data_IF_692083057126
#
_entry.id   IF_692083057126
#
_cell.length_a   1.000
_cell.length_b   1.000
_cell.length_c   1.000
_cell.angle_alpha   90.00
_cell.angle_beta   90.00
_cell.angle_gamma   90.00
#
_symmetry.space_group_name_H-M   'P 1'
#
loop_
_entity.id
_entity.type
_entity.pdbx_description
1 polymer ?
#
# COMPACT_ATOMS: atom_id res chain seq x y z
N UNK A 1 14.93 -3.79 -2.92
CA UNK A 1 14.14 -2.99 -1.55
C UNK A 1 13.00 -4.07 -1.22
N UNK A 2 13.21 -4.29 -0.48
CA UNK A 2 11.55 -5.45 0.33
C UNK A 2 10.92 -5.28 1.27
N UNK A 3 9.81 -5.01 1.12
CA UNK A 3 8.56 -4.66 2.01
C UNK A 3 7.84 -5.95 2.33
N UNK A 4 7.67 -6.21 3.65
CA UNK A 4 6.51 -7.42 4.04
C UNK A 4 4.90 -6.68 4.09
N UNK A 5 4.05 -7.44 3.58
CA UNK A 5 3.08 -6.91 3.24
C UNK A 5 1.79 -7.73 4.49
N UNK A 6 0.93 -7.18 4.60
CA UNK A 6 -0.07 -7.41 5.96
C UNK A 6 0.08 -9.12 5.70
N UNK A 7 0.14 -10.03 4.90
CA UNK A 7 0.08 -11.32 5.04
C UNK A 7 1.38 -11.71 5.33
N UNK A 8 2.41 -11.08 5.08
CA UNK A 8 3.82 -11.54 5.75
C UNK A 8 4.84 -11.63 4.70
N UNK A 9 4.02 -11.34 3.01
CA UNK A 9 4.86 -11.83 1.78
C UNK A 9 5.73 -10.85 1.48
N UNK A 10 7.00 -11.20 1.38
CA UNK A 10 7.99 -9.72 0.45
C UNK A 10 7.48 -9.04 -0.79
N UNK A 11 7.40 -8.52 -1.00
CA UNK A 11 7.50 -7.76 -1.83
C UNK A 11 8.64 -6.95 -2.32
N UNK A 12 8.93 -7.13 -3.95
CA UNK A 12 10.54 -6.02 -4.40
C UNK A 12 9.84 -5.16 -4.80
N UNK A 13 10.49 -3.84 -4.44
CA UNK A 13 10.21 -2.67 -4.40
C UNK A 13 11.75 -2.22 -5.40
N UNK A 14 11.04 -1.59 -6.65
CA UNK A 14 12.27 -1.15 -7.59
C UNK A 14 12.16 0.25 -7.61
N UNK A 15 11.01 0.69 -7.82
CA UNK A 15 10.56 2.22 -7.30
C UNK A 15 9.92 2.92 -6.46
N UNK A 16 10.73 3.32 -5.66
CA UNK A 16 10.05 3.42 -4.14
C UNK A 16 8.78 4.76 -4.44
N UNK A 17 8.86 5.53 -5.32
CA UNK A 17 8.15 6.64 -5.34
C UNK A 17 6.96 6.10 -6.58
N UNK A 18 7.07 4.88 -7.34
CA UNK A 18 5.83 4.40 -8.60
C UNK A 18 4.98 3.90 -7.14
N UNK A 19 5.44 2.69 -6.67
CA UNK A 19 4.78 1.73 -5.65
C UNK A 19 3.83 2.95 -4.78
N UNK A 20 5.02 4.28 -4.37
CA UNK A 20 3.53 4.65 -3.17
C UNK A 20 2.73 5.01 -4.04
N UNK A 21 2.66 5.74 -5.16
CA UNK A 21 1.46 6.38 -5.87
C UNK A 21 0.84 5.23 -6.89
N UNK A 22 1.21 3.95 -6.59
CA UNK A 22 0.48 2.68 -6.89
C UNK A 22 -0.37 2.29 -5.51
N UNK A 23 0.21 2.29 -4.76
CA UNK A 23 -0.62 2.57 -3.22
C UNK A 23 -1.75 2.77 -2.65
N UNK A 24 -1.45 4.47 -3.13
CA UNK A 24 -2.35 5.52 -2.73
C UNK A 24 -3.34 5.34 -3.32
N UNK A 25 -3.49 4.97 -4.70
CA UNK A 25 -4.36 4.31 -5.99
C UNK A 25 -5.01 4.07 -5.70
N UNK A 26 -4.61 2.93 -5.25
CA UNK A 26 -5.51 1.62 -4.52
C UNK A 26 -5.89 1.94 -3.02
N UNK A 27 -5.77 2.55 -2.46
CA UNK A 27 -6.25 2.93 -0.87
C UNK A 27 -7.63 4.16 -1.40
N UNK A 28 -7.83 4.44 -2.92
CA UNK A 28 -8.96 5.03 -3.00
C UNK A 28 -10.11 4.55 -3.70
N UNK A 29 -9.78 3.63 -4.37
CA UNK A 29 -10.14 2.31 -5.45
C UNK A 29 -11.61 1.87 -4.54
N UNK A 30 -12.92 2.40 -4.65
CA UNK A 30 -14.19 1.82 -4.00
C UNK A 30 -14.81 1.10 -4.89
N UNK A 31 -15.67 0.03 -4.57
CA UNK A 31 -16.64 -0.49 -5.23
C UNK A 31 -17.97 0.38 -5.32
N UNK A 32 -18.81 0.70 -5.89
CA UNK A 32 -20.51 1.03 -5.47
C UNK A 32 -21.43 -0.04 -5.43
N UNK A 33 -21.27 -1.21 -5.75
CA UNK A 33 -21.57 -2.11 -5.34
C UNK A 33 -21.37 -2.74 -3.49
N UNK A 34 -22.91 -2.93 -3.13
CA UNK A 34 -22.69 -3.04 -1.24
C UNK A 34 -21.64 -4.13 -1.07
N UNK A 35 -22.03 -5.54 -2.26
CA UNK A 35 -21.62 -6.83 -2.39
C UNK A 35 -20.03 -6.58 -2.17
N UNK A 36 -19.18 -6.01 -2.61
CA UNK A 36 -18.23 -5.73 -2.47
C UNK A 36 -17.45 -5.17 -0.86
N UNK A 37 -18.90 -4.71 0.14
CA UNK A 37 -18.00 -4.13 1.11
C UNK A 37 -16.93 -4.67 1.73
N UNK A 38 -17.07 -6.19 2.22
CA UNK A 38 -15.78 -6.16 2.85
C UNK A 38 -14.91 -6.76 2.04
N UNK A 39 -14.90 -6.76 0.72
CA UNK A 39 -13.40 -7.14 0.01
C UNK A 39 -12.76 -5.60 -0.03
N UNK A 40 -13.44 -4.67 -0.18
CA UNK A 40 -13.27 -2.93 -0.07
C UNK A 40 -11.99 -3.12 0.53
N UNK A 41 -12.82 -3.40 2.25
CA UNK A 41 -12.15 -3.18 3.49
C UNK A 41 -11.01 -3.84 3.57
N UNK A 42 -10.63 -5.20 3.25
CA UNK A 42 -9.66 -5.72 3.00
C UNK A 42 -8.60 -5.22 2.40
N UNK A 43 -8.86 -4.57 0.98
CA UNK A 43 -8.08 -4.26 0.06
C UNK A 43 -7.32 -2.61 0.25
N UNK A 44 -8.48 -2.40 1.16
CA UNK A 44 -8.09 -0.88 2.13
C UNK A 44 -6.98 -0.58 2.93
N UNK A 45 -7.58 -1.96 3.40
CA UNK A 45 -6.49 -2.02 4.71
C UNK A 45 -5.05 -2.61 4.42
N UNK A 46 -5.11 -3.54 3.46
CA UNK A 46 -3.84 -4.22 2.85
C UNK A 46 -3.05 -2.89 2.29
N UNK A 47 -3.58 -2.12 1.41
CA UNK A 47 -3.04 -0.96 0.70
C UNK A 47 -2.31 -0.03 1.17
N UNK A 48 -3.52 0.28 2.27
CA UNK A 48 -2.98 1.76 3.28
C UNK A 48 -1.82 0.89 4.23
N UNK A 49 -1.77 -0.15 4.38
CA UNK A 49 -0.49 -0.93 5.63
C UNK A 49 0.44 -0.35 4.35
N UNK A 50 0.26 -0.97 3.46
CA UNK A 50 2.32 -1.25 2.29
C UNK A 50 1.73 0.17 1.95
N UNK A 51 0.90 1.01 1.85
CA UNK A 51 1.53 2.59 1.82
C UNK A 51 2.09 3.16 3.18
N UNK A 52 1.70 2.87 4.19
CA UNK A 52 2.20 3.70 5.32
C UNK A 52 4.06 2.90 5.45
N UNK A 53 3.83 1.85 4.78
CA UNK A 53 5.46 1.02 5.43
C UNK A 53 6.25 1.68 4.24
N UNK A 54 5.90 2.39 2.95
CA UNK A 54 6.58 2.95 1.97
C UNK A 54 6.75 4.28 2.32
N UNK A 55 5.88 4.72 2.75
CA UNK A 55 6.01 6.37 3.17
C UNK A 55 7.14 6.59 4.08
N UNK A 56 7.30 5.75 5.22
CA UNK A 56 8.51 5.53 6.21
C UNK A 56 9.28 5.03 5.88
N UNK A 57 9.51 4.56 4.87
CA UNK A 57 10.90 4.11 4.78
C UNK A 57 11.44 5.85 3.06
N UNK A 58 10.42 6.14 2.61
CA UNK A 58 10.83 7.36 2.16
C UNK A 58 11.14 8.14 2.43
N UNK A 59 10.58 8.43 3.78
CA UNK A 59 10.73 10.03 5.12
C UNK A 59 12.20 9.35 5.45
N UNK A 60 12.73 8.28 5.76
CA UNK A 60 13.96 8.03 6.65
C UNK A 60 14.91 7.76 5.69
N UNK A 61 14.57 8.01 4.33
CA UNK A 61 15.85 8.38 3.30
C UNK A 61 15.44 9.71 3.42
N UNK A 62 14.95 11.09 2.99
CA UNK A 62 14.95 11.69 3.17
C UNK A 62 15.30 13.00 4.69
N UNK A 63 15.23 12.26 5.22
CA UNK A 63 15.80 12.66 6.71
C UNK A 63 16.98 12.85 6.88
N UNK A 64 18.20 12.96 5.94
CA UNK A 64 19.00 13.49 6.44
C UNK A 64 19.46 14.77 6.49
#
# INVERSE_FOLDING_TARGET
MKVTDLNGCEIEVTDLKEAIRIAKRYTRCKHEDKSFSDFDKRQNAYWTDIHDKLTAIKEQLNSN
#
